data_IF_296820071980
#
_entry.id   IF_296820071980
#
_cell.length_a   1.000
_cell.length_b   1.000
_cell.length_c   1.000
_cell.angle_alpha   90.00
_cell.angle_beta   90.00
_cell.angle_gamma   90.00
#
_symmetry.space_group_name_H-M   'P 1'
#
loop_
_entity.id
_entity.type
_entity.pdbx_description
1 polymer ?
#
# COMPACT_ATOMS: atom_id res chain seq x y z
N UNK A 1 -21.24 -32.63 9.43
CA UNK A 1 -21.34 -30.65 9.02
C UNK A 1 -22.12 -29.89 8.62
N UNK A 2 -22.47 -28.91 9.32
CA UNK A 2 -23.87 -27.90 9.88
C UNK A 2 -24.03 -26.76 8.30
N UNK A 3 -25.01 -26.86 8.30
CA UNK A 3 -25.32 -25.41 7.50
C UNK A 3 -26.34 -24.75 8.30
N UNK A 4 -26.11 -23.28 8.69
CA UNK A 4 -27.04 -22.62 8.66
C UNK A 4 -27.91 -22.20 7.94
N UNK A 5 -29.64 -21.83 7.77
CA UNK A 5 -30.52 -21.91 6.62
C UNK A 5 -30.96 -20.33 7.39
N UNK A 6 -31.35 -19.43 6.11
CA UNK A 6 -31.95 -18.36 6.10
C UNK A 6 -32.27 -17.81 7.89
N UNK A 7 -33.33 -18.68 8.16
CA UNK A 7 -33.59 -18.69 9.70
C UNK A 7 -32.71 -19.24 10.61
N UNK A 8 -31.62 -18.91 10.52
CA UNK A 8 -30.25 -19.26 11.67
C UNK A 8 -30.74 -20.56 12.60
N UNK A 9 -31.79 -21.68 11.82
CA UNK A 9 -31.44 -23.09 12.33
C UNK A 9 -30.62 -24.21 11.70
N UNK A 10 -29.26 -24.61 12.72
CA UNK A 10 -28.17 -25.28 12.36
C UNK A 10 -29.12 -27.04 11.72
N UNK A 11 -28.72 -26.97 10.35
CA UNK A 11 -28.93 -28.06 9.73
C UNK A 11 -27.71 -28.89 10.18
N UNK A 12 -27.21 -29.82 10.88
CA UNK A 12 -26.35 -30.96 10.49
C UNK A 12 -26.77 -32.19 9.79
N UNK A 13 -25.69 -32.38 9.17
CA UNK A 13 -25.75 -33.99 8.37
C UNK A 13 -24.28 -34.73 8.50
N UNK A 14 -24.34 -35.50 8.38
CA UNK A 14 -22.80 -36.48 8.06
C UNK A 14 -22.30 -36.02 6.55
N UNK A 15 -21.49 -35.28 6.97
CA UNK A 15 -20.12 -35.30 5.66
C UNK A 15 -19.37 -36.51 5.17
N UNK A 16 -19.63 -36.86 4.28
CA UNK A 16 -18.67 -38.41 3.73
C UNK A 16 -18.10 -37.55 2.29
N UNK A 17 -16.33 -37.33 2.30
CA UNK A 17 -15.68 -37.01 1.46
C UNK A 17 -15.91 -37.34 0.15
N UNK A 18 -16.44 -38.58 -0.24
CA UNK A 18 -16.52 -39.67 -0.93
C UNK A 18 -18.17 -39.91 -2.06
N UNK A 19 -18.72 -39.40 -1.35
CA UNK A 19 -20.16 -38.44 -2.29
C UNK A 19 -20.49 -37.65 -2.93
N UNK A 20 -20.05 -37.86 -4.58
CA UNK A 20 -20.76 -36.22 -5.11
C UNK A 20 -22.36 -36.03 -5.14
N UNK A 21 -22.53 -35.60 -4.94
CA UNK A 21 -24.17 -34.96 -5.14
C UNK A 21 -24.24 -34.34 -6.93
N UNK A 22 -25.10 -34.76 -7.81
CA UNK A 22 -25.33 -33.90 -9.19
C UNK A 22 -26.57 -33.24 -8.12
N UNK A 23 -26.47 -31.72 -8.84
CA UNK A 23 -27.23 -30.94 -7.93
C UNK A 23 -28.85 -30.86 -9.13
N UNK A 24 -29.25 -31.64 -8.93
CA UNK A 24 -30.40 -31.40 -10.72
C UNK A 24 -30.13 -31.46 -11.65
N UNK A 25 -28.91 -31.52 -12.05
CA UNK A 25 -28.17 -31.38 -13.60
C UNK A 25 -27.62 -30.07 -13.76
N UNK A 26 -28.04 -28.88 -12.63
CA UNK A 26 -26.86 -27.58 -12.84
C UNK A 26 -26.24 -27.40 -11.32
N UNK A 27 -24.58 -27.46 -11.54
CA UNK A 27 -23.52 -26.75 -10.82
C UNK A 27 -23.83 -25.57 -10.39
N UNK A 28 -25.14 -25.12 -9.19
CA UNK A 28 -25.08 -23.92 -8.51
C UNK A 28 -23.60 -22.85 -8.42
N UNK A 29 -22.85 -24.04 -8.13
CA UNK A 29 -21.44 -23.63 -7.97
C UNK A 29 -20.59 -23.75 -8.94
N UNK A 30 -19.44 -22.40 -8.99
CA UNK A 30 -18.63 -21.61 -10.03
C UNK A 30 -17.20 -23.15 -10.16
N UNK A 31 -16.56 -22.51 -11.10
CA UNK A 31 -15.14 -22.96 -10.94
C UNK A 31 -14.58 -24.18 -11.02
N UNK A 32 -15.66 -25.29 -11.10
CA UNK A 32 -15.85 -26.96 -10.89
C UNK A 32 -15.57 -27.38 -10.00
N UNK A 33 -16.57 -26.43 -8.95
CA UNK A 33 -16.70 -26.71 -7.60
C UNK A 33 -17.91 -27.67 -7.33
N UNK A 34 -17.09 -28.37 -5.70
CA UNK A 34 -18.43 -29.78 -5.47
C UNK A 34 -19.85 -29.03 -4.98
N UNK A 35 -20.99 -29.37 -5.60
CA UNK A 35 -21.57 -28.84 -4.64
C UNK A 35 -22.51 -29.65 -3.61
N UNK A 36 -22.75 -29.89 -2.07
CA UNK A 36 -23.46 -30.68 -1.38
C UNK A 36 -24.12 -30.36 -0.80
N UNK A 37 -25.74 -30.79 -1.06
CA UNK A 37 -26.85 -30.50 -0.44
C UNK A 37 -26.98 -30.88 1.09
N UNK A 38 -28.04 -30.53 1.85
CA UNK A 38 -28.92 -31.09 2.92
C UNK A 38 -29.70 -31.91 3.26
N UNK A 39 -30.44 -32.47 1.92
CA UNK A 39 -31.14 -33.20 2.09
C UNK A 39 -31.15 -33.72 0.60
N UNK A 40 -31.25 -35.10 0.33
CA UNK A 40 -31.22 -35.97 -1.20
C UNK A 40 -32.90 -35.71 -1.54
N UNK A 41 -33.89 -36.01 -1.02
CA UNK A 41 -34.71 -36.09 -1.62
C UNK A 41 -35.95 -34.36 -1.53
N UNK A 42 -35.08 -33.66 -1.14
CA UNK A 42 -36.08 -32.24 -0.81
C UNK A 42 -35.21 -31.39 -0.04
N UNK A 43 -34.04 -30.36 -1.01
CA UNK A 43 -33.42 -29.88 -0.52
C UNK A 43 -33.47 -28.24 -0.43
N UNK A 44 -33.03 -27.92 0.93
CA UNK A 44 -33.15 -26.13 1.33
C UNK A 44 -32.01 -25.74 1.11
N UNK A 45 -31.38 -26.07 1.55
CA UNK A 45 -30.09 -25.64 1.75
C UNK A 45 -28.98 -26.86 0.67
N UNK A 46 -27.57 -25.36 0.38
CA UNK A 46 -26.38 -26.15 -0.83
C UNK A 46 -25.07 -25.57 -0.24
N UNK A 47 -24.34 -26.12 0.05
CA UNK A 47 -22.96 -25.75 0.04
C UNK A 47 -22.01 -26.18 -1.08
N UNK A 48 -21.05 -25.08 -1.66
CA UNK A 48 -19.79 -25.27 -2.40
C UNK A 48 -18.99 -25.78 -1.68
N UNK A 49 -18.07 -26.68 -2.29
CA UNK A 49 -16.74 -27.19 -1.64
C UNK A 49 -15.80 -27.64 -2.68
N UNK A 50 -14.74 -26.21 -2.85
CA UNK A 50 -13.67 -27.15 -4.02
C UNK A 50 -12.58 -25.96 -3.84
N UNK A 51 -11.52 -26.31 -4.45
CA UNK A 51 -10.11 -25.95 -4.29
C UNK A 51 -9.27 -24.88 -3.95
N UNK A 52 -8.09 -24.89 -3.49
CA UNK A 52 -7.52 -23.62 -2.50
C UNK A 52 -7.14 -22.52 -3.11
N UNK A 53 -7.88 -22.53 -4.35
CA UNK A 53 -7.84 -21.12 -5.11
C UNK A 53 -8.85 -20.06 -5.33
N UNK A 54 -10.22 -20.69 -5.03
CA UNK A 54 -11.37 -19.75 -5.24
C UNK A 54 -11.94 -19.16 -3.75
N UNK A 55 -12.66 -18.66 -3.77
CA UNK A 55 -13.47 -17.63 -2.67
C UNK A 55 -14.47 -17.18 -2.76
N UNK A 56 -15.71 -17.30 -1.70
CA UNK A 56 -17.05 -16.71 -1.85
C UNK A 56 -18.17 -17.73 -2.39
N UNK A 57 -19.71 -17.38 -1.69
CA UNK A 57 -20.24 -18.39 -1.71
C UNK A 57 -20.87 -19.37 -2.57
N UNK A 58 -20.24 -18.68 -3.75
CA UNK A 58 -20.66 -20.22 -5.03
C UNK A 58 -19.06 -20.08 -5.47
N UNK A 59 -18.31 -19.77 -4.99
CA UNK A 59 -16.47 -19.65 -4.99
C UNK A 59 -16.59 -18.88 -6.54
N UNK A 60 -17.34 -18.31 -6.62
CA UNK A 60 -17.15 -16.82 -7.88
C UNK A 60 -15.94 -16.29 -8.28
N UNK A 61 -15.42 -16.05 -7.44
CA UNK A 61 -14.15 -15.06 -7.17
C UNK A 61 -12.71 -16.17 -7.24
N UNK A 62 -11.52 -15.98 -8.36
CA UNK A 62 -10.30 -16.49 -8.25
C UNK A 62 -9.49 -15.80 -7.18
N UNK A 63 -8.04 -16.87 -6.59
CA UNK A 63 -6.78 -15.96 -5.89
C UNK A 63 -6.02 -15.82 -6.91
N UNK A 64 -5.87 -16.40 -7.58
CA UNK A 64 -4.90 -16.09 -9.29
C UNK A 64 -4.29 -14.59 -9.17
N UNK A 65 -5.22 -13.59 -9.05
CA UNK A 65 -5.21 -12.34 -9.25
C UNK A 65 -5.05 -11.83 -7.96
N UNK A 66 -4.83 -11.93 -7.09
CA UNK A 66 -4.86 -11.53 -5.68
C UNK A 66 -3.98 -10.35 -5.00
N UNK A 67 -3.00 -10.28 -5.96
CA UNK A 67 -1.67 -9.16 -5.88
C UNK A 67 -2.26 -7.73 -5.58
N UNK A 68 -3.91 -7.66 -6.17
CA UNK A 68 -4.16 -6.32 -6.68
C UNK A 68 -4.68 -5.26 -6.16
N UNK A 69 -5.84 -5.42 -5.19
CA UNK A 69 -7.33 -4.92 -4.92
C UNK A 69 -7.30 -4.88 -3.19
N UNK A 70 -7.21 -3.73 -2.60
CA UNK A 70 -7.87 -3.72 -1.35
C UNK A 70 -9.29 -4.69 -1.09
N UNK A 71 -10.15 -4.18 -2.23
CA UNK A 71 -11.61 -4.78 -1.73
C UNK A 71 -11.35 -6.46 -1.91
N UNK A 72 -10.20 -7.41 -2.69
CA UNK A 72 -10.14 -8.35 -2.77
C UNK A 72 -9.84 -8.81 -0.94
N UNK A 73 -8.93 -8.18 -0.46
CA UNK A 73 -8.20 -8.44 1.02
C UNK A 73 -9.19 -8.39 1.58
N UNK A 74 -9.48 -7.28 2.08
CA UNK A 74 -10.29 -6.44 3.38
C UNK A 74 -12.13 -7.01 3.00
N UNK A 75 -12.46 -6.99 1.53
CA UNK A 75 -14.04 -6.53 1.36
C UNK A 75 -15.09 -7.94 2.34
N UNK A 76 -14.43 -9.55 2.09
CA UNK A 76 -14.97 -10.53 2.71
C UNK A 76 -14.71 -10.75 3.82
N UNK A 77 -13.91 -9.73 4.70
CA UNK A 77 -13.59 -9.81 6.22
C UNK A 77 -14.62 -8.53 6.72
N UNK A 78 -15.53 -7.93 5.97
CA UNK A 78 -15.92 -6.81 6.76
C UNK A 78 -17.33 -7.24 6.70
N UNK A 79 -18.10 -8.00 8.20
CA UNK A 79 -19.37 -8.17 8.37
C UNK A 79 -20.50 -6.95 8.57
N UNK A 80 -21.50 -7.33 7.63
CA UNK A 80 -22.49 -6.26 7.79
C UNK A 80 -23.22 -6.48 8.81
N UNK A 81 -23.81 -5.06 9.79
CA UNK A 81 -24.81 -5.51 10.65
C UNK A 81 -24.36 -5.54 11.80
N UNK A 82 -22.59 -5.52 11.67
CA UNK A 82 -22.09 -5.45 13.93
C UNK A 82 -21.64 -4.13 14.07
N UNK A 83 -21.36 -3.99 15.28
CA UNK A 83 -20.48 -2.81 15.37
C UNK A 83 -19.08 -3.19 15.58
N UNK A 84 -18.54 -1.54 14.89
CA UNK A 84 -17.14 -1.19 15.06
C UNK A 84 -15.81 -2.55 16.01
N UNK A 85 -16.32 -2.58 17.42
CA UNK A 85 -15.31 -2.79 18.01
C UNK A 85 -15.52 -4.58 17.73
N UNK A 86 -16.32 -5.15 17.32
CA UNK A 86 -16.48 -6.92 16.79
C UNK A 86 -16.41 -6.89 15.52
N UNK A 87 -16.04 -5.94 15.16
CA UNK A 87 -15.02 -6.60 13.77
C UNK A 87 -13.79 -7.10 13.72
N UNK A 88 -13.85 -8.14 12.45
CA UNK A 88 -12.51 -9.11 12.60
C UNK A 88 -11.12 -8.04 13.49
N UNK A 89 -10.24 -8.35 13.69
CA UNK A 89 -8.56 -7.95 13.95
C UNK A 89 -8.26 -7.41 12.69
N UNK A 90 -8.52 -8.27 11.53
CA UNK A 90 -8.09 -7.55 9.70
C UNK A 90 -8.74 -5.71 9.67
N UNK A 91 -10.19 -5.88 10.22
CA UNK A 91 -10.59 -4.45 9.78
C UNK A 91 -10.52 -3.71 11.08
N UNK A 92 -10.13 -3.56 12.22
CA UNK A 92 -9.85 -3.08 13.26
C UNK A 92 -8.18 -2.34 12.96
N UNK A 93 -7.48 -3.49 12.23
CA UNK A 93 -5.59 -3.31 11.93
C UNK A 93 -6.25 -2.18 10.29
N UNK A 94 -6.81 -1.75 9.88
CA UNK A 94 -7.32 -0.89 8.67
C UNK A 94 -7.90 -0.11 9.19
N UNK A 95 -8.73 0.08 10.12
CA UNK A 95 -9.49 1.50 10.70
C UNK A 95 -8.04 1.99 11.68
N UNK A 96 -7.34 1.37 12.28
CA UNK A 96 -6.26 1.80 12.76
C UNK A 96 -4.85 2.59 11.48
N UNK A 97 -5.12 2.05 10.06
CA UNK A 97 -4.39 2.88 9.20
C UNK A 97 -5.00 3.71 8.62
N UNK A 98 -6.44 3.80 8.59
CA UNK A 98 -6.68 5.84 8.48
C UNK A 98 -6.63 6.55 9.84
N UNK A 99 -5.83 6.42 10.64
CA UNK A 99 -5.60 7.28 11.47
C UNK A 99 -4.38 7.69 11.47
N UNK A 100 -3.76 6.92 11.19
CA UNK A 100 -1.62 6.97 10.76
C UNK A 100 -2.29 8.10 9.39
N UNK A 101 -2.96 8.09 8.62
CA UNK A 101 -3.26 9.17 7.82
C UNK A 101 -3.11 10.46 8.11
N UNK A 102 -4.17 10.79 9.24
CA UNK A 102 -3.97 12.21 9.63
C UNK A 102 -2.44 12.87 9.95
N UNK A 103 -1.43 12.16 10.49
CA UNK A 103 -0.56 12.06 10.67
C UNK A 103 0.46 11.97 9.36
N UNK A 104 0.45 11.62 8.35
CA UNK A 104 0.92 11.54 6.98
C UNK A 104 0.96 12.50 6.06
N UNK A 105 -0.94 13.56 6.22
CA UNK A 105 -1.01 14.10 5.77
C UNK A 105 -0.37 15.71 6.33
N UNK A 106 -0.20 15.67 7.90
CA UNK A 106 0.79 17.06 7.75
C UNK A 106 2.29 16.52 8.02
N UNK A 107 3.15 15.29 8.16
CA UNK A 107 3.99 15.00 7.11
C UNK A 107 4.37 15.31 6.10
N UNK A 108 3.48 15.00 5.04
CA UNK A 108 3.20 15.42 3.75
C UNK A 108 3.31 17.03 3.47
N UNK A 109 2.25 17.67 4.19
CA UNK A 109 2.47 19.31 3.94
C UNK A 109 3.53 19.70 4.68
N UNK A 110 4.54 19.36 5.49
CA UNK A 110 5.47 19.90 5.46
C UNK A 110 6.76 19.34 4.69
N UNK A 111 6.53 18.43 4.12
CA UNK A 111 7.41 18.04 3.14
C UNK A 111 7.58 19.16 1.80
N UNK A 112 6.13 19.27 1.46
CA UNK A 112 5.87 20.06 0.44
C UNK A 112 6.55 21.58 0.99
N UNK A 113 5.81 21.86 1.68
CA UNK A 113 6.76 23.30 2.77
C UNK A 113 8.45 23.41 2.47
N UNK A 114 9.15 22.52 2.80
CA UNK A 114 10.24 22.48 2.94
C UNK A 114 10.71 22.17 1.80
N UNK A 115 10.28 21.79 0.65
CA UNK A 115 10.89 21.71 -0.99
C UNK A 115 10.29 23.16 -1.68
N UNK A 116 9.02 23.24 -1.01
CA UNK A 116 8.89 24.82 -1.52
C UNK A 116 9.89 26.03 -1.77
N UNK A 117 10.81 26.07 -1.40
CA UNK A 117 11.73 26.80 -0.80
C UNK A 117 12.58 27.28 -1.93
N UNK A 118 13.37 27.88 -2.05
CA UNK A 118 13.89 28.20 -3.58
C UNK A 118 15.72 27.93 -3.14
N UNK A 119 16.00 27.82 -2.12
CA UNK A 119 17.06 27.48 -1.81
C UNK A 119 17.35 25.85 -1.62
N UNK A 120 15.98 25.02 -1.73
CA UNK A 120 15.85 23.59 -1.62
C UNK A 120 15.84 22.94 -2.85
N UNK A 121 15.52 24.21 -3.80
CA UNK A 121 15.42 23.84 -5.39
C UNK A 121 16.39 24.72 -6.10
N UNK A 122 17.53 24.85 -5.48
CA UNK A 122 18.43 25.43 -6.34
C UNK A 122 19.90 23.79 -7.29
N UNK A 123 19.13 22.88 -6.81
CA UNK A 123 19.62 21.50 -7.62
C UNK A 123 18.45 20.87 -8.37
N UNK A 124 18.29 20.08 -8.76
CA UNK A 124 17.32 19.46 -9.45
C UNK A 124 16.25 18.29 -9.25
N UNK A 125 17.38 17.83 -8.35
CA UNK A 125 16.82 17.20 -7.27
C UNK A 125 16.09 17.67 -6.01
N UNK A 126 15.58 19.12 -6.16
CA UNK A 126 14.82 19.45 -5.52
C UNK A 126 13.12 19.70 -5.79
N UNK A 127 13.27 19.57 -7.26
CA UNK A 127 12.37 19.85 -8.06
C UNK A 127 11.45 18.24 -8.07
N UNK A 128 12.19 17.24 -8.19
CA UNK A 128 12.01 15.64 -8.26
C UNK A 128 11.12 15.35 -6.43
N UNK A 129 11.95 15.93 -5.68
CA UNK A 129 11.48 15.05 -4.43
C UNK A 129 10.09 16.13 -3.81
N UNK A 130 9.91 17.73 -4.99
CA UNK A 130 8.50 18.08 -4.54
C UNK A 130 7.50 17.69 -5.28
N UNK A 131 7.57 17.13 -6.11
CA UNK A 131 6.89 16.42 -7.41
C UNK A 131 6.26 15.08 -6.32
N UNK A 132 7.45 14.18 -5.86
CA UNK A 132 7.21 13.35 -5.14
C UNK A 132 6.36 13.34 -4.29
N UNK A 133 6.61 14.19 -3.29
CA UNK A 133 5.75 14.93 -2.26
C UNK A 133 4.63 15.20 -2.30
N UNK A 134 4.29 15.78 -3.32
CA UNK A 134 2.78 16.03 -4.06
C UNK A 134 1.85 15.00 -4.11
N UNK A 135 2.55 14.43 -5.02
CA UNK A 135 2.18 12.58 -5.41
C UNK A 135 1.91 11.82 -4.56
N UNK A 136 2.59 11.55 -3.16
CA UNK A 136 2.35 11.33 -1.81
C UNK A 136 1.35 11.53 -1.29
N UNK A 137 1.16 12.79 -1.29
CA UNK A 137 0.31 13.62 -0.04
C UNK A 137 -1.29 13.23 -1.81
N UNK A 138 -1.16 12.86 -2.70
CA UNK A 138 -2.38 12.35 -3.82
C UNK A 138 -2.36 10.93 -3.59
N UNK A 139 -2.09 10.46 -2.96
CA UNK A 139 -2.09 8.58 -3.13
C UNK A 139 -2.35 8.45 -1.59
N UNK A 140 -1.91 9.09 -0.86
CA UNK A 140 -3.02 8.73 0.47
C UNK A 140 -4.24 9.00 0.52
N UNK A 141 -4.28 10.62 0.15
CA UNK A 141 -6.19 11.11 -0.11
C UNK A 141 -7.25 10.14 -1.47
N UNK A 142 -6.50 9.89 -2.21
CA UNK A 142 -7.26 8.61 -2.71
C UNK A 142 -7.39 7.05 -2.37
N UNK A 143 -6.22 6.60 -1.47
CA UNK A 143 -6.04 5.57 -0.88
C UNK A 143 -7.39 5.51 0.54
N UNK A 144 -7.59 6.88 0.98
CA UNK A 144 -8.58 6.78 2.08
C UNK A 144 -10.25 6.44 1.46
N UNK A 145 -10.07 7.60 0.42
CA UNK A 145 -11.40 7.16 -0.37
C UNK A 145 -11.77 6.45 -0.68
N UNK A 146 -10.69 4.93 -1.59
CA UNK A 146 -10.68 3.76 -1.82
C UNK A 146 -10.95 3.11 -0.48
N UNK A 147 -10.38 3.08 0.81
CA UNK A 147 -11.13 2.30 2.24
C UNK A 147 -12.58 2.96 2.01
N UNK A 148 -12.86 4.46 2.80
CA UNK A 148 -14.11 4.61 2.85
C UNK A 148 -15.18 3.82 2.00
N UNK A 149 -14.52 4.08 0.56
CA UNK A 149 -15.99 3.50 -0.31
C UNK A 149 -16.14 2.14 -0.26
N UNK A 150 -15.28 1.04 0.05
CA UNK A 150 -14.93 -0.05 0.36
C UNK A 150 -16.11 -0.79 1.80
N UNK A 151 -15.78 0.28 2.75
CA UNK A 151 -16.75 -0.20 3.62
C UNK A 151 -18.01 0.23 3.21
N UNK A 152 -18.18 1.19 3.16
CA UNK A 152 -19.92 1.75 2.41
C UNK A 152 -20.83 0.66 1.83
N UNK A 153 -19.76 0.06 0.90
CA UNK A 153 -19.89 -0.73 -0.37
C UNK A 153 -20.57 -1.84 0.67
N UNK A 154 -19.86 -2.15 1.43
CA UNK A 154 -19.52 -3.85 2.27
C UNK A 154 -21.03 -3.55 3.01
N UNK A 155 -21.21 -2.42 3.43
CA UNK A 155 -22.75 -2.33 4.49
C UNK A 155 -23.42 -1.91 3.46
N UNK A 156 -23.71 -2.35 2.56
CA UNK A 156 -24.93 -2.21 1.28
C UNK A 156 -25.26 -0.91 1.16
N UNK A 157 -25.08 0.20 1.85
CA UNK A 157 -25.38 1.64 2.01
C UNK A 157 -25.06 2.17 0.54
N UNK A 158 -23.96 1.61 -0.40
CA UNK A 158 -24.44 2.20 -1.60
C UNK A 158 -24.02 0.86 -2.63
N UNK A 159 -25.41 0.72 -3.35
CA UNK A 159 -25.83 0.00 -4.07
C UNK A 159 -25.70 0.22 -5.68
N UNK A 160 -24.93 1.57 -6.13
CA UNK A 160 -24.98 1.66 -7.45
C UNK A 160 -23.79 1.17 -7.96
N UNK A 161 -24.31 -0.35 -8.95
CA UNK A 161 -23.07 -0.76 -10.05
C UNK A 161 -21.98 0.08 -10.89
N UNK A 162 -22.73 0.84 -11.26
CA UNK A 162 -22.13 2.21 -12.05
C UNK A 162 -20.61 2.58 -11.21
N UNK A 163 -21.03 3.46 -9.97
CA UNK A 163 -20.35 3.84 -9.18
C UNK A 163 -19.39 2.88 -8.95
N UNK A 164 -19.57 1.78 -8.15
CA UNK A 164 -18.54 0.54 -7.87
C UNK A 164 -17.53 0.17 -8.80
N UNK A 165 -18.40 -0.05 -10.27
CA UNK A 165 -17.34 0.26 -11.25
C UNK A 165 -16.28 0.85 -12.12
N UNK A 166 -16.60 2.26 -11.93
CA UNK A 166 -15.76 3.37 -12.18
C UNK A 166 -14.77 3.15 -11.17
N UNK A 167 -15.29 3.12 -9.76
CA UNK A 167 -14.35 3.40 -8.63
C UNK A 167 -13.58 2.07 -8.72
N UNK A 168 -13.85 1.50 -9.01
CA UNK A 168 -13.22 -0.23 -8.90
C UNK A 168 -11.51 0.20 -9.28
N UNK A 169 -11.77 0.53 -11.15
CA UNK A 169 -10.72 0.61 -12.03
C UNK A 169 -9.96 2.05 -11.88
N UNK A 170 -10.84 3.00 -11.60
CA UNK A 170 -10.38 4.17 -12.10
C UNK A 170 -9.07 4.70 -10.89
N UNK A 171 -9.26 3.97 -9.55
CA UNK A 171 -8.51 4.43 -8.60
C UNK A 171 -7.74 3.44 -8.18
N UNK A 172 -7.75 1.99 -8.40
CA UNK A 172 -6.93 1.33 -8.38
C UNK A 172 -5.50 2.01 -9.59
N UNK A 173 -5.71 2.08 -11.31
CA UNK A 173 -4.74 2.10 -11.59
C UNK A 173 -4.23 3.64 -11.26
N UNK A 174 -4.73 4.42 -10.41
CA UNK A 174 -4.08 5.77 -10.52
C UNK A 174 -3.26 5.83 -8.84
N UNK A 175 -3.27 5.14 -7.91
CA UNK A 175 -2.61 4.67 -7.02
C UNK A 175 -1.37 3.94 -7.43
N UNK A 176 -2.05 2.99 -8.63
CA UNK A 176 -0.49 1.92 -8.99
C UNK A 176 0.56 2.93 -10.07
N UNK A 177 0.02 4.32 -10.83
CA UNK A 177 0.80 4.96 -11.10
C UNK A 177 1.57 5.77 -10.53
N UNK A 178 0.81 5.87 -9.74
CA UNK A 178 1.48 7.20 -9.17
C UNK A 178 2.47 7.06 -7.70
N UNK A 179 2.35 5.70 -7.41
CA UNK A 179 3.42 4.86 -6.39
C UNK A 179 4.73 4.51 -7.88
N UNK A 180 4.44 3.71 -8.96
CA UNK A 180 5.26 3.65 -9.96
C UNK A 180 6.39 4.80 -10.36
N UNK A 181 5.28 6.08 -10.44
CA UNK A 181 6.17 7.26 -10.63
C UNK A 181 6.79 8.12 -9.67
N UNK A 182 6.67 7.78 -8.49
CA UNK A 182 7.29 8.13 -7.14
C UNK A 182 8.60 6.86 -6.72
N UNK A 183 8.91 6.18 -7.73
CA UNK A 183 9.86 4.95 -7.61
C UNK A 183 10.87 5.64 -8.74
N UNK A 184 10.06 6.41 -9.68
CA UNK A 184 10.97 6.68 -10.70
C UNK A 184 11.71 7.79 -10.43
N UNK A 185 10.94 8.87 -9.46
CA UNK A 185 11.38 10.00 -9.26
C UNK A 185 12.39 10.01 -7.92
N UNK A 186 12.51 8.75 -7.03
CA UNK A 186 13.87 8.98 -6.49
C UNK A 186 14.98 8.01 -7.45
N UNK A 187 14.75 7.50 -7.99
CA UNK A 187 15.85 7.06 -9.16
C UNK A 187 16.71 8.15 -9.49
N UNK A 188 15.54 9.15 -9.96
CA UNK A 188 16.21 10.19 -10.89
C UNK A 188 17.11 10.85 -9.37
N UNK A 189 16.47 10.98 -8.75
CA UNK A 189 17.44 11.51 -7.46
C UNK A 189 18.41 11.23 -6.64
N UNK A 190 18.37 9.56 -7.07
CA UNK A 190 19.46 9.20 -7.04
C UNK A 190 20.99 9.37 -7.87
N UNK A 191 20.54 9.08 -8.91
CA UNK A 191 21.24 9.12 -10.38
C UNK A 191 21.64 11.00 -10.57
N UNK A 192 20.79 11.75 -10.24
CA UNK A 192 21.59 13.42 -10.30
C UNK A 192 22.57 13.44 -9.33
N UNK A 193 21.95 12.98 -8.01
CA UNK A 193 22.98 13.01 -6.95
C UNK A 193 24.49 12.61 -7.36
N UNK A 194 24.65 11.28 -8.02
CA UNK A 194 25.46 10.40 -8.15
C UNK A 194 26.35 11.76 -9.16
N UNK A 195 25.49 11.93 -10.36
CA UNK A 195 26.42 12.54 -11.45
C UNK A 195 26.78 14.20 -10.86
N UNK A 196 26.19 14.52 -10.10
CA UNK A 196 27.05 15.71 -9.26
C UNK A 196 28.13 15.37 -8.17
N UNK A 197 28.40 14.29 -7.70
CA UNK A 197 29.49 13.99 -7.58
C UNK A 197 30.32 13.36 -8.20
N UNK A 198 30.31 12.61 -9.21
CA UNK A 198 31.10 12.61 -10.51
C UNK A 198 31.76 14.02 -11.00
N UNK A 199 30.96 14.57 -11.31
CA UNK A 199 31.36 15.99 -11.96
C UNK A 199 32.45 16.90 -11.47
N UNK A 200 31.86 16.87 -9.80
CA UNK A 200 32.97 17.81 -9.07
C UNK A 200 34.57 16.92 -8.75
N UNK A 201 33.93 15.34 -8.47
CA UNK A 201 35.42 14.52 -8.65
C UNK A 201 35.98 14.80 -10.10
N UNK A 202 35.24 15.15 -11.00
CA UNK A 202 36.14 15.27 -12.76
C UNK A 202 36.98 16.54 -12.73
N UNK A 203 35.76 18.25 -11.79
CA UNK A 203 36.53 19.47 -11.82
C UNK A 203 37.65 19.53 -11.30
N UNK A 204 37.64 18.84 -10.07
CA UNK A 204 38.92 18.83 -9.33
C UNK A 204 39.90 18.18 -9.24
N UNK A 205 39.88 17.09 -10.98
CA UNK A 205 41.20 16.73 -11.40
C UNK A 205 42.14 17.92 -12.38
N UNK A 206 41.03 18.75 -13.19
CA UNK A 206 41.27 19.69 -13.91
C UNK A 206 42.08 20.74 -13.24
N UNK A 207 41.61 21.25 -12.55
CA UNK A 207 42.24 22.77 -11.24
C UNK A 207 43.44 22.54 -10.63
N UNK A 208 43.86 20.85 -9.83
CA UNK A 208 44.85 20.94 -9.28
C UNK A 208 45.71 19.54 -9.61
N UNK A 209 47.19 20.08 -9.81
CA UNK A 209 48.60 19.18 -9.19
C UNK A 209 48.78 19.00 -7.63
N UNK A 210 47.36 18.54 -7.16
CA UNK A 210 47.58 17.82 -5.75
C UNK A 210 47.61 16.97 -5.34
N UNK A 211 48.35 16.00 -5.10
CA UNK A 211 48.54 14.63 -3.93
C UNK A 211 47.32 14.17 -3.76
N UNK A 212 46.02 14.60 -3.75
CA UNK A 212 44.76 13.67 -3.44
C UNK A 212 44.34 12.93 -4.51
N UNK A 213 44.25 11.49 -4.53
CA UNK A 213 43.76 10.81 -5.35
C UNK A 213 42.88 11.17 -5.77
N UNK A 214 41.67 10.80 -6.97
CA UNK A 214 40.43 10.44 -6.91
C UNK A 214 39.48 9.68 -6.11
N UNK A 215 40.33 8.68 -5.58
CA UNK A 215 39.40 8.03 -4.28
C UNK A 215 39.35 8.38 -3.15
N UNK A 216 40.55 9.16 -3.02
CA UNK A 216 40.06 9.99 -1.68
C UNK A 216 39.30 11.30 -1.76
N UNK A 217 38.84 11.97 -2.72
CA UNK A 217 37.72 13.06 -2.70
C UNK A 217 36.94 12.30 -3.16
N UNK A 218 36.35 11.45 -3.96
CA UNK A 218 35.31 11.01 -3.89
C UNK A 218 35.04 10.31 -2.45
N UNK A 219 35.61 9.34 -1.73
CA UNK A 219 35.51 8.92 -0.33
C UNK A 219 35.46 10.09 0.77
N UNK A 220 35.99 11.36 0.63
CA UNK A 220 35.42 12.51 1.34
C UNK A 220 33.94 13.23 1.01
N UNK A 221 33.84 13.43 0.00
CA UNK A 221 32.36 13.85 -0.96
C UNK A 221 31.21 12.70 0.16
N UNK A 222 31.24 11.51 -0.44
CA UNK A 222 30.63 10.49 0.20
C UNK A 222 30.50 9.94 1.99
N UNK A 223 31.78 10.16 2.16
CA UNK A 223 32.05 10.27 4.08
C UNK A 223 30.83 11.60 4.19
N UNK A 224 31.11 12.70 3.67
CA UNK A 224 30.77 14.31 4.24
C UNK A 224 29.01 13.84 3.77
N UNK A 225 28.54 13.13 2.68
CA UNK A 225 27.03 12.62 2.25
C UNK A 225 26.81 11.20 2.58
N UNK A 226 26.88 10.70 3.63
CA UNK A 226 26.75 9.13 3.94
C UNK A 226 25.21 8.82 3.49
N UNK A 227 24.65 9.84 3.90
CA UNK A 227 23.04 10.03 3.11
C UNK A 227 22.87 9.69 1.76
N UNK A 228 23.55 9.93 0.89
CA UNK A 228 23.12 9.52 -0.72
C UNK A 228 23.35 8.47 -0.71
N UNK A 229 23.78 7.20 0.30
CA UNK A 229 23.67 6.17 -0.21
C UNK A 229 22.60 4.89 1.05
N UNK A 230 22.52 5.91 1.55
CA UNK A 230 21.85 5.33 2.72
C UNK A 230 20.36 5.27 2.49
N UNK A 231 19.83 6.14 1.57
CA UNK A 231 18.49 6.76 0.49
C UNK A 231 17.77 5.46 0.24
N UNK A 232 18.98 5.61 -0.83
CA UNK A 232 18.73 4.48 -2.02
C UNK A 232 18.21 3.18 -1.14
N UNK A 233 19.66 2.55 -0.28
CA UNK A 233 19.84 1.76 0.10
C UNK A 233 18.25 1.09 0.72
N UNK A 234 17.90 2.56 2.08
CA UNK A 234 16.41 1.91 2.37
C UNK A 234 15.79 1.52 1.35
N UNK A 235 15.28 2.34 0.65
CA UNK A 235 13.92 2.37 -0.34
C UNK A 235 14.09 1.26 -1.06
N UNK A 236 15.33 0.33 -1.17
CA UNK A 236 15.54 -0.89 -2.09
C UNK A 236 15.02 -2.14 -1.17
N UNK A 237 15.54 -1.90 0.56
CA UNK A 237 15.66 -2.88 1.62
C UNK A 237 13.75 -2.28 1.64
N UNK A 238 13.12 -1.20 1.77
CA UNK A 238 11.82 -1.67 1.84
C UNK A 238 10.65 -1.85 0.90
N UNK A 239 11.17 -1.97 -0.77
CA UNK A 239 10.29 -2.14 -1.49
C UNK A 239 10.74 -4.02 -2.13
N UNK A 240 11.49 -4.21 -1.88
CA UNK A 240 11.95 -5.88 -1.76
C UNK A 240 11.12 -6.97 -1.21
N UNK A 241 10.27 -6.01 0.54
CA UNK A 241 9.04 -7.19 0.98
C UNK A 241 8.24 -7.32 -0.52
N UNK A 242 7.53 -6.07 -1.20
CA UNK A 242 6.49 -5.79 -2.53
C UNK A 242 6.91 -7.26 -3.86
N UNK A 243 8.41 -6.98 -3.94
CA UNK A 243 8.55 -7.84 -5.18
C UNK A 243 8.11 -9.41 -4.63
N UNK A 244 9.07 -9.99 -3.28
CA UNK A 244 9.16 -11.07 -3.06
C UNK A 244 8.05 -11.71 -2.81
N UNK A 245 6.39 -10.78 -2.48
CA UNK A 245 4.91 -10.78 -2.35
C UNK A 245 4.67 -11.54 -3.19
N UNK A 246 5.04 -10.39 -4.66
CA UNK A 246 4.27 -10.29 -5.47
C UNK A 246 4.59 -11.55 -6.50
N UNK A 247 6.41 -12.00 -6.60
CA UNK A 247 6.26 -13.43 -6.52
C UNK A 247 6.82 -14.58 -6.61
N UNK A 248 6.20 -14.87 -5.17
CA UNK A 248 5.91 -15.52 -3.82
C UNK A 248 4.14 -16.21 -4.06
N UNK A 249 3.67 -15.09 -4.21
CA UNK A 249 1.76 -14.72 -3.97
C UNK A 249 1.43 -15.09 -5.08
N UNK A 250 1.41 -15.72 -6.65
CA UNK A 250 0.65 -16.17 -7.03
C UNK A 250 -0.43 -17.17 -6.75
N UNK A 251 -0.16 -17.19 -5.37
CA UNK A 251 -1.67 -17.74 -5.25
C UNK A 251 -1.79 -17.57 -3.54
N UNK A 252 -2.64 -16.84 -2.81
CA UNK A 252 -3.00 -16.95 -1.57
C UNK A 252 -3.32 -18.26 -0.62
N UNK A 253 -2.57 -18.98 -0.15
CA UNK A 253 -2.93 -20.37 -0.03
C UNK A 253 -3.92 -20.56 1.55
N UNK A 254 -4.66 -19.41 2.15
CA UNK A 254 -5.25 -19.51 2.97
C UNK A 254 -5.79 -18.01 3.56
N UNK A 255 -6.59 -18.26 3.67
CA UNK A 255 -7.93 -17.09 3.98
C UNK A 255 -7.11 -16.86 5.79
N UNK A 256 -6.66 -17.53 6.65
CA UNK A 256 -6.03 -17.65 7.73
C UNK A 256 -4.91 -16.36 7.41
N UNK A 257 -4.52 -16.22 6.41
CA UNK A 257 -3.15 -15.30 6.31
C UNK A 257 -3.54 -13.71 5.88
N UNK A 258 -4.94 -13.42 5.52
CA UNK A 258 -5.11 -12.33 4.97
C UNK A 258 -4.84 -11.39 5.45
N UNK A 259 -4.27 -11.30 7.20
CA UNK A 259 -3.56 -9.79 7.26
C UNK A 259 -2.00 -9.64 6.68
N UNK A 260 -0.97 -10.53 6.47
CA UNK A 260 0.20 -10.51 5.79
C UNK A 260 0.04 -9.68 4.49
N UNK A 261 -0.71 -10.03 3.43
CA UNK A 261 -0.97 -9.19 2.43
C UNK A 261 -1.52 -8.01 2.36
N UNK A 262 -2.47 -7.97 3.70
CA UNK A 262 -2.88 -6.38 3.82
C UNK A 262 -1.96 -5.60 4.58
N UNK A 263 -0.81 -6.34 5.39
CA UNK A 263 0.80 -5.55 5.36
C UNK A 263 1.47 -5.15 4.26
N UNK A 264 1.62 -6.47 3.66
CA UNK A 264 2.22 -5.76 2.34
C UNK A 264 1.72 -5.05 1.18
N UNK A 265 0.59 -4.76 1.51
CA UNK A 265 -0.12 -3.89 0.56
C UNK A 265 0.33 -2.26 1.00
N UNK A 266 0.33 -2.16 2.16
CA UNK A 266 0.67 -1.20 3.00
C UNK A 266 2.29 -0.87 3.07
N UNK A 267 2.61 -1.67 3.29
CA UNK A 267 4.09 -1.74 2.68
C UNK A 267 4.77 -1.76 1.19
N UNK A 268 3.87 -1.53 0.45
CA UNK A 268 4.26 -0.78 -0.45
C UNK A 268 3.85 0.57 -1.13
N UNK A 269 3.33 1.27 0.11
CA UNK A 269 3.01 2.48 -0.10
C UNK A 269 4.37 3.56 0.98
N UNK A 270 5.00 2.41 1.70
CA UNK A 270 6.18 3.02 2.68
C UNK A 270 7.18 4.23 1.65
N UNK A 271 8.30 3.50 1.17
CA UNK A 271 8.77 4.12 0.38
C UNK A 271 8.68 5.23 -0.02
N UNK A 272 7.58 6.31 -1.05
CA UNK A 272 6.90 7.01 -0.90
C UNK A 272 6.24 7.93 -0.33
N UNK A 273 5.82 7.23 0.48
CA UNK A 273 5.56 8.37 2.35
C UNK A 273 6.94 8.23 3.25
N UNK A 274 8.02 7.38 3.12
CA UNK A 274 8.63 8.24 3.29
C UNK A 274 10.18 9.20 3.27
N UNK A 275 9.53 9.88 1.98
CA UNK A 275 10.47 11.03 1.56
C UNK A 275 10.96 12.11 2.60
N UNK A 276 9.92 12.24 3.76
CA UNK A 276 10.58 13.22 4.44
C UNK A 276 11.92 12.45 5.63
N UNK A 277 11.46 11.00 5.95
CA UNK A 277 12.36 10.77 7.01
C UNK A 277 13.58 10.35 5.62
N UNK A 278 13.66 9.85 4.86
CA UNK A 278 14.67 9.45 3.88
C UNK A 278 15.57 10.37 3.42
N UNK A 279 14.70 12.04 3.05
CA UNK A 279 15.38 13.25 2.31
C UNK A 279 15.88 14.41 3.42
N UNK A 280 14.56 14.60 3.92
CA UNK A 280 14.84 15.77 4.71
C UNK A 280 15.39 15.69 6.58
N UNK A 281 15.19 14.71 7.08
CA UNK A 281 15.60 14.43 7.99
C UNK A 281 17.23 14.12 8.12
N UNK A 282 17.78 13.11 7.42
CA UNK A 282 19.32 13.17 7.31
C UNK A 282 19.82 14.28 6.08
N UNK A 283 19.31 15.52 5.72
CA UNK A 283 19.96 16.24 4.56
C UNK A 283 20.43 17.57 5.45
N UNK A 284 21.43 18.09 5.74
CA UNK A 284 22.23 19.25 6.67
C UNK A 284 20.93 20.37 6.22
N UNK A 285 21.06 20.58 4.71
CA UNK A 285 20.58 21.39 3.90
C UNK A 285 18.88 21.73 4.19
N UNK A 286 18.26 20.58 3.77
CA UNK A 286 16.92 20.75 3.78
C UNK A 286 16.40 20.32 5.69
N UNK A 287 16.87 19.88 6.21
CA UNK A 287 16.98 19.83 7.60
C UNK A 287 16.52 21.73 8.08
N UNK A 288 18.11 22.37 7.73
CA UNK A 288 17.87 23.64 8.29
C UNK A 288 16.91 24.66 7.63
N UNK A 289 15.82 24.14 6.25
CA UNK A 289 15.13 25.00 6.23
C UNK A 289 13.54 24.50 6.67
N UNK A 290 13.66 23.08 7.20
CA UNK A 290 12.69 22.52 7.60
C UNK A 290 12.90 23.37 9.21
N UNK A 291 13.29 23.48 9.81
CA UNK A 291 13.41 23.81 10.97
C UNK A 291 13.23 25.62 10.95
N UNK A 292 13.74 26.49 10.47
CA UNK A 292 13.01 27.80 9.51
C UNK A 292 11.93 27.69 10.06
N UNK A 293 11.02 26.72 8.84
CA UNK A 293 9.41 27.05 8.87
C UNK A 293 8.76 26.23 10.37
N UNK A 294 9.26 25.44 10.99
CA UNK A 294 8.85 25.30 12.33
C UNK A 294 9.10 26.34 13.17
N UNK A 295 10.34 27.14 13.14
CA UNK A 295 10.69 28.16 14.16
C UNK A 295 9.41 29.47 13.97
N UNK A 296 9.05 29.41 12.63
CA UNK A 296 8.25 30.63 12.06
C UNK A 296 6.80 30.13 12.64
N UNK A 297 6.33 28.86 12.59
CA UNK A 297 5.27 28.15 13.08
C UNK A 297 4.88 28.69 14.21
N UNK A 298 5.65 28.12 15.28
CA UNK A 298 5.81 28.29 16.52
C UNK A 298 5.90 29.80 17.37
N UNK A 299 6.61 30.41 16.69
CA UNK A 299 6.87 32.05 17.12
C UNK A 299 5.59 32.75 17.44
N UNK A 300 4.22 32.37 16.56
CA UNK A 300 3.04 33.38 17.00
C UNK A 300 2.28 32.73 18.05
N UNK A 301 2.45 31.30 18.16
CA UNK A 301 2.05 30.70 19.85
C UNK A 301 2.73 30.73 20.82
N UNK A 302 4.56 31.13 20.65
CA UNK A 302 5.45 31.39 22.16
C UNK A 302 5.05 32.86 22.22
N UNK A 303 4.21 34.03 21.82
CA UNK A 303 3.96 35.26 22.04
C UNK A 303 2.66 35.43 22.71
N UNK A 304 1.60 34.42 22.70
CA UNK A 304 0.76 34.61 23.32
C UNK A 304 0.41 33.92 25.11
N UNK A 305 1.64 33.06 25.01
CA UNK A 305 2.18 32.77 26.27
C UNK A 305 2.79 33.67 27.04
#
# INVERSE_FOLDING_TARGET
>A
MCICDSDRFSNCFQFNKTKKYNCSGKNLCYNDSQCFLNNETCPTAFICVCNDWYYGRQYQFSTKDFIFSLDQILGYHIKPSISVHQQPFIVKLSIITTIMLILELIIGSLSIATFKVKTSREVGCGYYLLVSSISSMCMIIVLTIKFWQLVLSQMSIITNGSIMFIDCISIEIILKSCLVSSEWLNDCVAMERMFNVIKVAARSRVNVESKLSFKQHFRLKLKQHKNIIIAPSILLVLGLPRLIISFTSGCMRSPRQSWLYLIGYFVSFIPSMSTFFVFILPSKNYKSEFDKIIQRWIRPFRRRS
#
